data_IF_205424106805
#
_entry.id   IF_205424106805
#
_cell.length_a   1.000
_cell.length_b   1.000
_cell.length_c   1.000
_cell.angle_alpha   90.00
_cell.angle_beta   90.00
_cell.angle_gamma   90.00
#
_symmetry.space_group_name_H-M   'P 1'
#
loop_
_entity.id
_entity.type
_entity.pdbx_description
1 polymer ?
#
# COMPACT_ATOMS: atom_id res chain seq x y z
N UNK A 1 4.61 -9.04 4.33
CA UNK A 1 3.58 -8.21 4.88
C UNK A 1 2.53 -9.48 4.45
N UNK A 2 1.03 -9.42 5.72
CA UNK A 2 0.46 -10.26 5.59
C UNK A 2 -0.94 -9.96 4.72
N UNK A 3 -0.95 -10.42 3.24
CA UNK A 3 -2.47 -10.34 3.07
C UNK A 3 -3.42 -9.84 3.95
N UNK A 4 -3.52 -11.02 5.29
CA UNK A 4 -4.83 -10.48 6.20
C UNK A 4 -5.24 -9.50 6.94
N UNK A 5 -3.71 -8.77 6.83
CA UNK A 5 -3.34 -7.41 7.77
C UNK A 5 -4.45 -6.43 6.59
N UNK A 6 -4.08 -6.42 5.57
CA UNK A 6 -4.63 -5.19 4.81
C UNK A 6 -6.26 -5.46 4.71
N UNK A 7 -7.29 -6.90 4.68
CA UNK A 7 -8.25 -6.90 4.62
C UNK A 7 -8.78 -6.63 6.31
N UNK A 8 -8.01 -6.85 7.20
CA UNK A 8 -8.30 -6.50 8.74
C UNK A 8 -8.01 -4.90 8.83
N UNK A 9 -6.99 -4.22 8.27
CA UNK A 9 -7.06 -2.99 8.42
C UNK A 9 -8.29 -1.44 7.86
N UNK A 10 -8.47 -2.56 6.43
CA UNK A 10 -10.09 -1.91 6.00
C UNK A 10 -11.03 -2.14 6.62
N UNK A 11 -11.41 -3.15 7.75
CA UNK A 11 -12.24 -3.52 8.29
C UNK A 11 -12.37 -2.95 9.66
N UNK A 12 -11.43 -2.49 10.31
CA UNK A 12 -10.89 -1.47 11.47
C UNK A 12 -10.98 -2.71 12.44
N UNK A 13 -10.77 -3.92 12.39
CA UNK A 13 -9.70 -5.05 12.54
C UNK A 13 -8.02 -4.49 13.51
N UNK A 14 -7.77 -4.12 13.00
CA UNK A 14 -6.43 -3.77 13.69
C UNK A 14 -5.87 -2.20 13.06
N UNK A 15 -5.34 -1.51 14.13
CA UNK A 15 -5.35 -0.18 13.75
C UNK A 15 -3.87 0.59 12.64
N UNK A 16 -3.53 1.13 12.30
CA UNK A 16 -2.88 1.72 11.63
C UNK A 16 -1.50 1.46 12.19
N UNK A 17 -1.54 1.58 13.33
CA UNK A 17 -0.35 1.72 14.50
C UNK A 17 0.06 -0.04 14.76
N UNK A 18 -0.66 -0.69 14.50
CA UNK A 18 -0.97 -1.88 14.29
C UNK A 18 -0.18 -2.53 13.36
N UNK A 19 -0.77 -2.30 12.17
CA UNK A 19 -0.18 -2.46 11.11
C UNK A 19 1.17 -2.06 10.82
N UNK A 20 1.77 -0.95 10.97
CA UNK A 20 2.61 -0.64 11.13
C UNK A 20 3.77 -1.53 11.54
N UNK A 21 3.47 -1.72 12.98
CA UNK A 21 4.54 -2.59 13.54
C UNK A 21 4.55 -3.57 12.93
N UNK A 22 3.22 -4.16 12.00
CA UNK A 22 3.44 -5.55 11.84
C UNK A 22 4.22 -5.88 9.98
N UNK A 23 4.45 -4.27 9.93
CA UNK A 23 5.70 -4.57 8.80
C UNK A 23 7.20 -3.59 9.09
N UNK A 24 7.08 -2.90 10.21
CA UNK A 24 8.43 -2.78 10.46
C UNK A 24 9.70 -3.37 9.87
N UNK A 25 9.30 -4.48 10.91
CA UNK A 25 10.81 -5.50 10.32
C UNK A 25 11.04 -5.74 8.83
N UNK A 26 9.56 -5.82 8.14
CA UNK A 26 10.52 -6.05 6.64
C UNK A 26 10.45 -4.77 5.80
N UNK A 27 9.84 -3.61 6.45
CA UNK A 27 9.98 -2.26 5.88
C UNK A 27 11.60 -2.09 6.27
N UNK A 28 11.94 -1.87 7.40
CA UNK A 28 13.83 -1.63 7.68
C UNK A 28 14.53 -2.46 7.08
N UNK A 29 14.15 -4.19 6.44
CA UNK A 29 14.93 -4.51 5.70
C UNK A 29 14.74 -4.17 4.01
N UNK A 30 13.87 -3.63 3.62
CA UNK A 30 13.86 -2.99 2.22
C UNK A 30 14.14 -2.07 2.18
N UNK A 31 14.21 -0.66 3.11
CA UNK A 31 14.99 0.74 3.27
C UNK A 31 16.37 0.19 3.00
N UNK A 32 17.05 -0.44 3.89
CA UNK A 32 18.31 -0.87 4.14
C UNK A 32 18.81 -1.39 2.82
N UNK A 33 18.00 -2.01 2.13
CA UNK A 33 18.22 -2.26 0.21
C UNK A 33 18.34 -1.71 -0.75
N UNK A 34 17.56 -0.29 -0.55
CA UNK A 34 17.27 0.62 -1.48
C UNK A 34 18.47 1.47 -1.37
N UNK A 35 19.45 2.00 0.29
CA UNK A 35 20.27 2.57 0.47
C UNK A 35 21.56 2.78 -0.55
N UNK A 36 21.66 1.60 -1.28
CA UNK A 36 22.83 1.98 -1.99
C UNK A 36 22.20 2.47 -3.59
N UNK A 37 22.88 2.94 -4.51
CA UNK A 37 22.41 3.38 -5.93
C UNK A 37 22.31 2.56 -6.88
N UNK A 38 21.03 2.02 -7.19
CA UNK A 38 20.76 0.97 -7.86
C UNK A 38 20.82 -0.03 -6.81
N UNK A 39 20.39 0.03 -5.78
CA UNK A 39 19.81 -1.53 -5.39
C UNK A 39 18.71 -1.95 -4.82
N UNK A 40 18.29 -3.20 -4.70
CA UNK A 40 17.11 -3.87 -4.96
C UNK A 40 16.89 -4.09 -3.88
N UNK A 41 15.80 -3.67 -3.56
CA UNK A 41 15.02 -4.29 -1.98
C UNK A 41 13.91 -5.31 -2.06
N UNK A 42 14.08 -6.46 -1.41
CA UNK A 42 13.13 -7.73 -1.83
C UNK A 42 11.53 -7.06 -1.17
N UNK A 43 10.77 -6.73 -1.57
CA UNK A 43 8.96 -7.13 -0.99
C UNK A 43 8.97 -8.47 -0.40
N UNK A 44 8.36 -8.20 0.46
CA UNK A 44 8.50 -9.34 1.53
C UNK A 44 6.55 -9.56 1.67
N UNK A 45 6.16 -10.79 1.29
CA UNK A 45 4.56 -10.82 0.80
C UNK A 45 3.98 -12.24 1.53
N UNK A 46 3.08 -12.54 2.35
CA UNK A 46 2.92 -13.70 3.42
C UNK A 46 1.19 -13.74 2.60
N UNK A 47 1.49 -14.49 1.58
CA UNK A 47 -0.28 -14.55 1.11
C UNK A 47 -1.08 -15.52 1.80
N UNK A 48 -0.86 -15.63 2.84
CA UNK A 48 -1.92 -16.10 3.60
C UNK A 48 -3.60 -15.67 3.40
N UNK A 49 -4.06 -15.14 2.16
CA UNK A 49 -5.31 -15.04 2.27
C UNK A 49 -5.60 -14.73 0.73
N UNK A 50 -6.17 -14.83 -0.40
CA UNK A 50 -6.93 -14.29 -1.47
C UNK A 50 -7.59 -12.74 -0.93
N UNK A 51 -7.30 -11.43 -1.80
CA UNK A 51 -7.71 -10.49 -1.26
C UNK A 51 -8.05 -10.08 -2.66
N UNK A 52 -8.83 -9.29 -2.78
CA UNK A 52 -9.51 -8.77 -3.35
C UNK A 52 -9.27 -7.11 -3.27
N UNK A 53 -8.23 -6.27 -3.90
CA UNK A 53 -8.17 -4.73 -3.83
C UNK A 53 -9.20 -3.82 -4.73
N UNK A 54 -10.43 -3.54 -3.67
CA UNK A 54 -10.98 -2.64 -4.59
C UNK A 54 -11.00 -0.74 -3.98
N UNK A 55 -11.94 0.38 -4.90
CA UNK A 55 -11.39 1.26 -4.40
C UNK A 55 -11.79 1.55 -2.44
N UNK A 56 -12.33 0.50 -1.76
CA UNK A 56 -12.31 0.72 -0.33
C UNK A 56 -10.97 0.49 0.24
N UNK A 57 -10.53 -0.85 -0.30
CA UNK A 57 -8.96 -0.97 -0.12
C UNK A 57 -8.31 0.55 -0.09
N UNK A 58 -8.11 0.55 -1.06
CA UNK A 58 -7.21 1.55 -1.65
C UNK A 58 -6.99 3.12 -1.29
N UNK A 59 -8.66 3.39 -1.49
CA UNK A 59 -9.21 4.51 -0.42
C UNK A 59 -8.99 4.51 1.21
N UNK A 60 -8.82 3.39 1.73
CA UNK A 60 -8.71 3.21 2.67
C UNK A 60 -7.06 3.65 3.44
N UNK A 61 -6.05 2.79 2.75
CA UNK A 61 -4.52 3.26 2.06
C UNK A 61 -4.41 4.65 2.04
N UNK A 62 -4.68 5.66 1.16
CA UNK A 62 -4.55 6.78 0.57
C UNK A 62 -5.27 7.86 1.84
N UNK A 63 -6.43 7.67 2.61
CA UNK A 63 -6.85 8.20 3.54
C UNK A 63 -5.91 7.97 5.09
N UNK A 64 -5.25 6.94 5.29
CA UNK A 64 -4.62 6.93 6.45
C UNK A 64 -3.34 7.28 5.80
N UNK A 65 -2.72 7.32 4.75
CA UNK A 65 -1.53 8.09 4.32
C UNK A 65 -1.77 9.65 4.78
N UNK A 66 -2.49 10.09 3.97
CA UNK A 66 -3.48 11.71 4.31
C UNK A 66 -3.28 11.76 5.66
N UNK A 67 -4.04 10.79 6.78
CA UNK A 67 -4.15 11.79 8.39
C UNK A 67 -2.73 11.33 8.65
N UNK A 68 -2.06 11.30 8.11
CA UNK A 68 -0.20 10.84 8.81
C UNK A 68 -0.35 9.54 9.67
N UNK A 69 -1.16 8.21 9.32
CA UNK A 69 -1.32 7.14 10.07
C UNK A 69 -0.70 6.18 9.42
N UNK A 70 -0.21 6.49 7.85
CA UNK A 70 0.77 5.86 7.56
C UNK A 70 1.39 6.75 6.62
N UNK A 71 2.94 6.71 6.74
CA UNK A 71 4.37 7.62 6.22
C UNK A 71 4.01 6.67 4.30
N UNK A 72 4.79 7.62 3.66
CA UNK A 72 4.74 7.25 2.06
C UNK A 72 5.57 5.96 1.82
N UNK A 73 6.23 5.67 2.95
CA UNK A 73 7.06 4.68 2.65
C UNK A 73 6.41 3.42 2.96
N UNK A 74 5.78 3.41 3.86
CA UNK A 74 4.83 2.44 4.35
C UNK A 74 3.53 2.30 3.11
N UNK A 75 2.80 3.38 2.97
CA UNK A 75 2.20 3.30 1.33
C UNK A 75 2.81 2.41 0.35
N UNK A 76 4.06 3.34 -0.12
CA UNK A 76 4.60 2.43 -1.19
C UNK A 76 4.91 1.43 -0.96
N UNK A 77 5.48 1.13 0.15
CA UNK A 77 6.00 -0.91 0.61
C UNK A 77 4.53 -1.22 0.19
N UNK A 78 3.36 -0.78 0.92
CA UNK A 78 2.26 -1.65 0.66
C UNK A 78 1.39 -2.17 -0.82
N UNK A 79 2.10 -0.65 -1.37
CA UNK A 79 1.57 -0.86 -2.91
C UNK A 79 2.30 -1.68 -3.63
N UNK A 80 3.48 -2.03 -3.54
CA UNK A 80 4.42 -2.55 -4.56
C UNK A 80 4.05 -4.31 -4.41
N UNK A 81 3.65 -4.21 -2.25
CA UNK A 81 3.48 -5.62 -2.01
C UNK A 81 2.46 -6.31 -2.98
N UNK A 82 1.12 -5.63 -2.93
CA UNK A 82 -0.07 -5.98 -3.46
C UNK A 82 0.21 -5.69 -5.22
N UNK A 83 0.66 -5.47 -5.47
CA UNK A 83 1.38 -5.45 -7.19
C UNK A 83 1.94 -6.86 -7.46
N UNK A 84 2.58 -7.28 -6.86
CA UNK A 84 3.62 -8.54 -6.80
C UNK A 84 3.07 -9.15 -6.48
N UNK A 85 2.23 -9.82 -5.53
CA UNK A 85 1.14 -11.17 -4.89
C UNK A 85 0.30 -11.46 -5.97
N UNK A 86 0.60 -12.98 -6.00
CA UNK A 86 -0.25 -13.75 -6.97
C UNK A 86 -1.32 -13.77 -6.56
N UNK A 87 -2.23 -14.06 -5.31
CA UNK A 87 -3.50 -14.16 -4.44
C UNK A 87 -3.98 -12.61 -4.57
N UNK A 88 -3.51 -11.30 -4.85
CA UNK A 88 -4.17 -10.00 -4.95
C UNK A 88 -5.00 -10.13 -6.33
N UNK A 89 -6.18 -9.90 -6.50
CA UNK A 89 -7.09 -9.29 -7.67
C UNK A 89 -6.99 -7.82 -7.65
N UNK A 90 -7.45 -7.00 -8.77
CA UNK A 90 -7.36 -6.07 -8.99
C UNK A 90 -8.92 -5.61 -9.26
N UNK A 91 -9.08 -4.98 -8.92
CA UNK A 91 -11.23 -5.16 -9.26
C UNK A 91 -11.64 -4.25 -10.15
N UNK A 92 -10.23 -3.52 -10.96
CA UNK A 92 -10.15 -2.89 -12.00
C UNK A 92 -9.04 -1.81 -12.61
N UNK A 93 -9.04 -1.67 -13.88
CA UNK A 93 -7.57 -1.21 -14.55
C UNK A 93 -7.49 -0.05 -14.30
N UNK A 94 -8.42 0.95 -13.22
CA UNK A 94 -8.62 2.16 -12.22
C UNK A 94 -7.72 2.36 -10.86
N UNK A 95 -8.27 1.36 -10.39
CA UNK A 95 -7.84 0.48 -9.33
C UNK A 95 -5.91 0.37 -9.63
N UNK A 96 -6.11 -0.10 -10.25
CA UNK A 96 -4.27 -1.13 -10.79
C UNK A 96 -3.46 0.41 -11.08
N UNK A 97 -4.36 1.08 -11.70
CA UNK A 97 -3.37 2.78 -12.06
C UNK A 97 -3.31 4.22 -11.01
N UNK A 98 -4.38 4.04 -9.96
CA UNK A 98 -4.08 4.47 -8.96
C UNK A 98 -3.27 4.41 -8.02
N UNK A 99 -2.85 2.25 -7.71
CA UNK A 99 -2.16 1.69 -6.64
C UNK A 99 -0.55 1.63 -7.07
N UNK A 100 -0.63 1.87 -8.71
CA UNK A 100 0.68 2.50 -9.07
C UNK A 100 1.43 3.62 -9.21
N UNK A 101 0.37 4.52 -8.72
CA UNK A 101 0.90 5.92 -8.37
C UNK A 101 1.01 5.98 -6.76
N UNK A 102 0.95 4.89 -6.23
CA UNK A 102 1.44 4.97 -5.14
C UNK A 102 2.52 3.88 -4.70
N UNK A 103 3.48 3.60 -5.61
CA UNK A 103 4.39 2.80 -5.44
C UNK A 103 5.29 3.51 -6.14
N UNK A 104 6.86 3.06 -5.33
CA UNK A 104 8.38 3.84 -5.37
C UNK A 104 8.05 5.39 -5.40
N UNK A 105 8.29 6.01 -5.10
CA UNK A 105 8.23 7.52 -5.01
C UNK A 105 9.31 8.03 -5.52
N UNK A 106 10.53 7.39 -5.88
CA UNK A 106 11.51 7.94 -6.01
C UNK A 106 11.15 7.94 -8.00
N UNK A 107 10.55 6.88 -8.44
CA UNK A 107 10.07 6.59 -9.81
C UNK A 107 8.60 7.20 -10.13
N UNK A 108 7.59 7.23 -9.61
CA UNK A 108 6.66 7.79 -9.51
C UNK A 108 6.16 9.05 -8.90
N UNK A 109 7.23 9.74 -8.28
CA UNK A 109 7.20 11.27 -7.34
C UNK A 109 6.37 10.87 -6.31
N UNK A 110 6.92 11.88 -5.25
CA UNK A 110 5.89 11.37 -4.09
C UNK A 110 4.37 11.95 -4.11
N UNK A 111 3.70 10.84 -3.74
CA UNK A 111 2.72 11.27 -3.64
C UNK A 111 1.79 11.91 -2.61
N UNK A 112 1.32 13.43 -3.38
CA UNK A 112 0.98 14.26 -2.49
C UNK A 112 -0.43 13.87 -1.53
N UNK A 113 -0.81 14.28 -0.47
CA UNK A 113 -1.97 14.24 0.32
C UNK A 113 -3.34 14.77 -0.26
N UNK A 114 -2.83 15.49 -1.50
CA UNK A 114 -4.24 16.13 -2.22
C UNK A 114 -4.61 14.94 -2.89
N UNK A 115 -3.80 14.38 -3.89
CA UNK A 115 -3.74 13.20 -4.40
C UNK A 115 -4.32 11.77 -4.15
N UNK A 116 -3.80 11.90 -2.72
CA UNK A 116 -4.44 10.77 -2.10
C UNK A 116 -5.58 10.59 -1.49
N UNK A 117 -5.93 11.98 -1.32
CA UNK A 117 -7.22 12.26 -1.66
C UNK A 117 -8.51 12.10 -1.85
N UNK A 118 -8.08 12.70 -3.79
CA UNK A 118 -8.72 12.25 -5.08
C UNK A 118 -8.74 11.04 -5.07
N UNK A 119 -7.93 9.85 -5.25
CA UNK A 119 -7.48 8.56 -5.43
C UNK A 119 -8.53 8.31 -4.01
N UNK A 120 -8.84 8.41 -2.89
CA UNK A 120 -10.02 8.23 -1.62
C UNK A 120 -10.89 8.08 -2.07
N UNK A 121 -11.49 9.78 -2.94
CA UNK A 121 -12.86 10.17 -3.31
C UNK A 121 -13.42 9.34 -4.73
N UNK A 122 -12.15 9.28 -5.32
CA UNK A 122 -12.18 8.72 -6.98
C UNK A 122 -13.64 7.71 -7.30
N UNK A 123 -14.31 7.29 -6.13
CA UNK A 123 -15.64 6.18 -6.20
C UNK A 123 -16.56 6.90 -4.96
N UNK A 124 -17.83 7.59 -6.12
CA UNK A 124 -18.98 7.49 -5.38
C UNK A 124 -20.08 7.61 -7.07
N UNK A 125 -18.89 7.69 -7.86
CA UNK A 125 -19.68 7.73 -9.14
C UNK A 125 -19.07 6.74 -10.47
N UNK A 126 -20.17 5.42 -10.06
CA UNK A 126 -20.40 4.43 -11.31
C UNK A 126 -21.65 3.82 -10.69
#
# INVERSE_FOLDING_TARGET
MKLSSIAKLKSGHISAAEYSAEIAGELAMHSLGLGPQGGVAPVQVTEDTDLLVDRAVLGTLCRLFASGQLTALELAYTADALQMADRVQLSGEDIASDLAECTDPEINGQLTVARALEIASASAAA
#
